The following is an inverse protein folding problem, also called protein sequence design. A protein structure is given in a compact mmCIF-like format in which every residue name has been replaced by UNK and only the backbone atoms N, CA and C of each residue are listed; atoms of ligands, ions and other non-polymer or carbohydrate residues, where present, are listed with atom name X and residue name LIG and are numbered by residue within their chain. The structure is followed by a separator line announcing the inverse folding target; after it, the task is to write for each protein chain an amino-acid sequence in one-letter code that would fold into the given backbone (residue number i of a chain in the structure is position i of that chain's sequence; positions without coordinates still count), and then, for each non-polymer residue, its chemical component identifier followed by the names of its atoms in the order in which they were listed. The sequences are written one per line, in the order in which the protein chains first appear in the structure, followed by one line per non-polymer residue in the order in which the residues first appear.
data_IF_354836952543
#
_entry.id   IF_354836952543
#
_cell.length_a   1.000
_cell.length_b   1.000
_cell.length_c   1.000
_cell.angle_alpha   90.00
_cell.angle_beta   90.00
_cell.angle_gamma   90.00
#
_symmetry.space_group_name_H-M   'P 1'
#
loop_
_entity.id
_entity.type
_entity.pdbx_description
1 polymer ?
#
# COMPACT_ATOMS: atom_id res chain seq x y z
N UNK A 1 -14.59 10.25 9.34
CA UNK A 1 -15.07 9.77 10.45
C UNK A 1 -15.93 8.62 9.75
N UNK A 2 -16.37 8.43 8.87
CA UNK A 2 -17.23 7.18 8.18
C UNK A 2 -16.98 6.33 7.68
N UNK A 3 -15.09 6.48 7.41
CA UNK A 3 -14.39 5.28 7.19
C UNK A 3 -14.37 4.55 8.28
N UNK A 4 -13.97 5.03 9.24
CA UNK A 4 -13.40 4.35 10.51
C UNK A 4 -14.66 4.19 11.04
N UNK A 5 -16.17 4.19 11.37
CA UNK A 5 -16.94 3.62 11.79
C UNK A 5 -17.52 2.51 11.44
N UNK A 6 -17.57 2.45 9.89
CA UNK A 6 -17.20 1.15 9.11
C UNK A 6 -16.39 0.54 9.39
N UNK A 7 -15.33 0.51 10.00
CA UNK A 7 -13.84 -0.46 9.87
C UNK A 7 -14.47 -0.93 11.00
N UNK A 8 -15.03 -0.35 12.30
CA UNK A 8 -15.06 -0.68 13.84
C UNK A 8 -16.25 -1.53 13.35
N UNK A 9 -17.47 -1.16 13.14
CA UNK A 9 -18.52 -2.22 12.34
C UNK A 9 -18.40 -3.35 12.11
N UNK A 10 -17.45 -3.44 10.89
CA UNK A 10 -16.97 -4.57 10.30
C UNK A 10 -15.94 -5.40 11.16
N UNK A 11 -14.87 -5.19 11.80
CA UNK A 11 -13.71 -5.54 12.70
C UNK A 11 -14.41 -5.95 14.42
N UNK A 12 -16.01 -5.30 14.60
CA UNK A 12 -16.29 -5.38 15.82
C UNK A 12 -15.52 -4.91 16.68
N UNK A 13 -14.50 -4.52 16.43
CA UNK A 13 -13.38 -3.78 17.92
C UNK A 13 -13.61 -2.49 17.95
N UNK A 14 -14.28 -2.58 19.49
CA UNK A 14 -13.92 -0.89 20.13
C UNK A 14 -12.66 -0.60 20.08
N UNK A 15 -12.41 0.34 20.14
CA UNK A 15 -10.91 0.98 20.03
C UNK A 15 -10.18 1.30 19.06
N UNK A 16 -10.72 0.44 18.13
CA UNK A 16 -10.11 0.20 16.76
C UNK A 16 -9.85 1.93 16.16
N UNK A 17 -10.02 2.84 16.55
CA UNK A 17 -9.77 4.29 15.77
C UNK A 17 -8.40 4.98 16.81
N UNK A 18 -7.98 4.46 17.93
CA UNK A 18 -6.63 4.53 18.89
C UNK A 18 -6.06 4.05 17.16
N UNK A 19 -6.01 3.19 16.23
CA UNK A 19 -4.73 2.69 15.34
C UNK A 19 -5.29 2.44 14.08
N UNK A 20 -5.94 3.09 14.10
CA UNK A 20 -6.40 3.67 12.53
C UNK A 20 -5.55 5.03 12.18
N UNK A 21 -4.91 5.42 11.20
CA UNK A 21 -4.43 6.39 10.61
C UNK A 21 -4.40 7.20 9.26
N UNK A 22 -4.56 8.24 8.71
CA UNK A 22 -5.00 8.83 7.22
C UNK A 22 -4.73 9.84 7.19
N UNK A 23 -3.65 9.63 6.30
CA UNK A 23 -2.76 10.99 5.54
C UNK A 23 -3.65 12.06 5.49
N UNK A 24 -3.87 13.39 5.05
CA UNK A 24 -4.26 14.08 4.36
C UNK A 24 -5.14 14.06 3.41
N UNK A 25 -6.24 14.16 3.19
CA UNK A 25 -6.53 13.96 1.38
C UNK A 25 -7.02 12.66 1.14
N UNK A 26 -6.25 11.14 1.88
CA UNK A 26 -6.51 9.83 1.44
C UNK A 26 -7.72 9.35 1.17
N UNK A 27 -9.12 9.58 1.75
CA UNK A 27 -10.18 8.72 1.46
C UNK A 27 -11.10 9.93 -0.04
N UNK A 28 -10.89 10.83 0.15
CA UNK A 28 -11.50 12.37 -1.13
C UNK A 28 -10.36 11.28 -2.25
N UNK A 29 -9.45 10.66 -2.21
CA UNK A 29 -8.14 10.62 -3.68
C UNK A 29 -8.81 9.16 -3.99
N UNK A 30 -8.89 8.42 -2.71
CA UNK A 30 -9.05 6.82 -2.94
C UNK A 30 -10.37 6.80 -3.58
N UNK A 31 -11.48 7.59 -3.23
CA UNK A 31 -13.08 7.90 -3.48
C UNK A 31 -12.93 8.33 -5.31
N UNK A 32 -12.33 9.04 -5.26
CA UNK A 32 -11.65 9.95 -6.97
C UNK A 32 -11.60 9.24 -7.86
N UNK A 33 -10.40 8.53 -7.18
CA UNK A 33 -9.47 6.72 -8.05
C UNK A 33 -10.82 5.68 -8.06
N UNK A 34 -11.61 5.45 -7.25
CA UNK A 34 -12.83 4.47 -7.49
C UNK A 34 -14.06 4.81 -8.48
N UNK A 35 -13.82 6.09 -8.37
CA UNK A 35 -15.41 6.63 -9.17
C UNK A 35 -14.80 6.68 -10.32
N UNK A 36 -13.33 6.79 -11.08
CA UNK A 36 -12.91 7.20 -12.14
C UNK A 36 -12.54 5.80 -13.09
N UNK A 37 -13.18 4.92 -12.32
CA UNK A 37 -12.47 2.98 -13.05
C UNK A 37 -11.51 2.41 -12.32
N UNK A 38 -10.48 3.07 -11.39
CA UNK A 38 -9.06 2.99 -11.01
C UNK A 38 -9.14 1.43 -10.79
N UNK A 39 -7.90 0.42 -10.79
CA UNK A 39 -7.78 -0.89 -10.65
C UNK A 39 -7.64 -0.46 -8.78
N UNK A 40 -7.69 -2.23 -8.02
CA UNK A 40 -7.55 -2.36 -6.78
C UNK A 40 -6.42 -3.07 -7.36
N UNK A 41 -5.43 -2.82 -6.49
CA UNK A 41 -4.02 -3.99 -6.65
C UNK A 41 -3.88 -4.41 -5.35
N UNK A 42 -4.16 -5.93 -5.12
CA UNK A 42 -4.34 -6.80 -3.81
C UNK A 42 -2.56 -7.64 -3.89
N UNK A 43 -2.06 -7.36 -2.21
CA UNK A 43 -1.23 -8.27 -2.62
C UNK A 43 -1.26 -9.63 -1.85
N UNK A 44 -2.74 -10.14 -1.68
CA UNK A 44 -3.33 -11.29 -1.41
C UNK A 44 -4.23 -11.89 -1.51
N UNK A 45 -4.91 -12.99 -2.41
CA UNK A 45 -6.36 -13.70 -2.92
C UNK A 45 -7.03 -13.37 -1.59
N UNK A 46 -6.78 -13.42 -0.39
CA UNK A 46 -7.71 -12.89 1.00
C UNK A 46 -7.75 -11.60 0.69
N UNK A 47 -7.08 -10.79 0.68
CA UNK A 47 -7.70 -8.68 0.91
C UNK A 47 -8.50 -8.92 -1.03
N UNK A 48 -8.05 -9.66 -1.86
CA UNK A 48 -8.88 -9.49 -3.38
C UNK A 48 -10.62 -10.17 -2.80
N UNK A 49 -10.36 -11.09 -2.04
CA UNK A 49 -12.15 -12.05 -2.08
C UNK A 49 -12.63 -11.36 -0.89
N UNK A 50 -11.77 -10.49 -0.17
CA UNK A 50 -12.73 -9.49 0.78
C UNK A 50 -13.41 -8.14 0.09
N UNK A 51 -13.17 -7.71 -0.99
CA UNK A 51 -13.69 -6.75 -1.63
C UNK A 51 -15.35 -7.45 -2.46
N UNK A 52 -16.25 -6.33 -1.64
CA UNK A 52 -17.42 -6.87 -2.22
C UNK A 52 -17.27 -5.88 -3.72
N UNK A 53 -16.88 -6.88 -5.27
CA UNK A 53 -17.31 -6.21 -6.04
C UNK A 53 -18.73 -5.71 -7.09
N UNK A 54 -19.94 -5.98 -5.97
CA UNK A 54 -20.88 -5.53 -6.59
C UNK A 54 -21.29 -4.12 -6.06
N UNK A 55 -20.23 -3.75 -4.80
CA UNK A 55 -20.77 -1.89 -4.25
C UNK A 55 -19.23 -1.21 -5.31
N UNK A 56 -18.43 -1.86 -5.92
CA UNK A 56 -17.64 -0.75 -6.45
C UNK A 56 -17.95 -0.07 -7.27
N UNK A 57 -17.91 0.98 -7.27
CA UNK A 57 -18.77 2.30 -7.92
C UNK A 57 -18.75 2.69 -9.50
N UNK A 58 -17.72 1.70 -10.33
CA UNK A 58 -17.23 2.03 -11.64
C UNK A 58 -17.08 0.71 -12.15
N UNK A 59 -16.84 -0.31 -11.84
CA UNK A 59 -16.67 -2.02 -12.45
C UNK A 59 -15.20 -1.88 -12.23
N UNK A 60 -14.56 -1.58 -11.10
CA UNK A 60 -13.30 -1.35 -10.66
C UNK A 60 -12.42 -2.65 -10.88
N UNK A 61 -11.54 -3.36 -11.60
CA UNK A 61 -10.50 -4.44 -11.82
C UNK A 61 -9.82 -4.44 -10.12
N UNK A 62 -9.99 -5.75 -9.81
CA UNK A 62 -9.49 -6.24 -8.11
C UNK A 62 -8.66 -7.08 -8.80
N UNK A 63 -7.15 -6.83 -8.54
CA UNK A 63 -5.87 -7.74 -9.65
C UNK A 63 -4.89 -8.02 -8.06
N UNK A 64 -5.04 -9.28 -7.75
CA UNK A 64 -4.12 -9.92 -7.66
C UNK A 64 -3.27 -10.68 -8.64
N UNK A 65 -1.76 -10.43 -8.36
CA UNK A 65 -0.39 -11.49 -8.62
C UNK A 65 0.44 -12.36 -8.04
N UNK A 66 -0.04 -12.35 -6.85
CA UNK A 66 0.59 -13.38 -6.02
C UNK A 66 1.14 -14.82 -6.86
N UNK A 67 -0.03 -15.46 -7.40
CA UNK A 67 0.01 -16.51 -8.17
C UNK A 67 -0.23 -16.62 -9.36
N UNK A 68 0.19 -15.59 -10.45
CA UNK A 68 0.56 -15.72 -11.53
C UNK A 68 1.82 -16.52 -11.96
N UNK A 69 2.06 -17.01 -13.06
CA UNK A 69 3.20 -17.33 -13.81
C UNK A 69 4.09 -16.97 -14.29
N UNK A 70 5.61 -17.34 -13.25
CA UNK A 70 6.39 -16.49 -13.17
C UNK A 70 6.98 -15.79 -11.77
N UNK A 71 6.23 -16.14 -11.34
CA UNK A 71 6.55 -15.14 -9.77
C UNK A 71 7.11 -15.65 -8.93
N UNK A 72 7.38 -17.45 -8.87
CA UNK A 72 8.10 -18.15 -7.76
C UNK A 72 9.32 -17.78 -8.66
N UNK A 73 9.91 -17.82 -10.04
CA UNK A 73 11.24 -17.79 -10.66
C UNK A 73 11.53 -16.32 -10.46
N UNK A 74 10.36 -15.16 -10.69
CA UNK A 74 10.85 -14.08 -10.67
C UNK A 74 11.89 -13.33 -9.20
N UNK A 75 11.00 -13.98 -7.84
CA UNK A 75 11.33 -14.37 -6.37
C UNK A 75 12.55 -14.77 -6.15
N UNK A 76 12.76 -15.82 -7.10
CA UNK A 76 14.53 -16.38 -6.61
C UNK A 76 15.17 -15.55 -7.64
N UNK A 77 14.74 -15.43 -8.61
CA UNK A 77 16.36 -14.03 -9.01
C UNK A 77 16.00 -12.75 -8.48
N UNK A 78 15.33 -12.60 -7.84
CA UNK A 78 15.05 -10.89 -6.99
C UNK A 78 15.96 -11.33 -5.90
N UNK A 79 15.73 -12.80 -5.36
CA UNK A 79 16.64 -13.09 -3.73
C UNK A 79 15.80 -12.32 -3.04
N UNK A 80 14.09 -12.37 -2.97
CA UNK A 80 12.97 -11.74 -2.11
C UNK A 80 11.62 -12.92 -2.16
N UNK A 81 10.77 -12.60 -1.19
CA UNK A 81 9.50 -13.19 -0.98
C UNK A 81 8.71 -12.76 -2.71
N UNK A 82 8.10 -14.33 -2.54
CA UNK A 82 7.09 -14.06 -3.53
C UNK A 82 6.03 -13.31 -3.70
N UNK A 83 5.30 -12.37 -2.47
CA UNK A 83 4.48 -11.37 -2.21
C UNK A 83 5.50 -9.95 -2.93
N UNK A 84 6.83 -9.91 -2.70
CA UNK A 84 7.44 -8.60 -3.11
C UNK A 84 7.72 -8.51 -5.10
N UNK A 85 7.70 -9.94 -4.91
CA UNK A 85 8.30 -10.12 -6.57
C UNK A 85 6.85 -9.88 -7.29
N UNK A 86 5.56 -10.20 -6.85
CA UNK A 86 4.35 -10.36 -7.28
C UNK A 86 4.07 -8.74 -7.49
N UNK A 87 4.40 -7.89 -6.83
CA UNK A 87 4.36 -6.24 -7.13
C UNK A 87 5.15 -5.87 -8.21
N UNK A 88 6.21 -6.58 -8.73
CA UNK A 88 6.50 -5.75 -10.06
C UNK A 88 5.89 -5.66 -10.85
N UNK A 89 4.85 -6.78 -11.15
CA UNK A 89 3.66 -7.45 -12.14
C UNK A 89 2.63 -6.01 -12.19
N UNK A 90 2.73 -5.43 -10.79
CA UNK A 90 1.60 -4.18 -10.89
C UNK A 90 2.04 -2.78 -11.29
N UNK A 91 3.64 -2.71 -12.20
CA UNK A 91 4.36 -1.49 -12.84
C UNK A 91 3.32 -0.76 -13.71
N UNK A 92 2.51 -1.77 -14.49
CA UNK A 92 1.98 -1.26 -15.98
C UNK A 92 0.28 -0.50 -15.46
N UNK A 93 -0.44 -0.97 -13.99
CA UNK A 93 -1.67 -1.04 -13.58
C UNK A 93 -1.49 0.04 -12.14
N UNK A 94 -0.26 0.35 -11.79
CA UNK A 94 -0.05 1.05 -10.93
C UNK A 94 -0.41 2.80 -10.82
N UNK A 95 -0.57 3.55 -11.82
CA UNK A 95 -0.62 4.92 -11.97
C UNK A 95 -1.98 4.85 -11.71
N UNK A 96 -2.65 5.69 -10.75
CA UNK A 96 -3.77 5.74 -10.37
C UNK A 96 -4.33 4.91 -9.61
N UNK A 97 -3.81 3.67 -9.45
CA UNK A 97 -4.44 2.54 -8.56
C UNK A 97 -4.84 3.07 -7.14
N UNK A 98 -5.73 2.16 -6.37
CA UNK A 98 -5.73 2.27 -5.05
C UNK A 98 -4.86 0.42 -4.92
N UNK A 99 -4.04 0.99 -3.94
CA UNK A 99 -3.13 -0.54 -3.38
C UNK A 99 -3.90 -0.56 -2.30
N UNK A 100 -3.86 -2.31 -1.98
CA UNK A 100 -4.44 -2.71 -0.77
C UNK A 100 -3.68 -3.53 -0.41
N UNK A 101 -2.89 -3.61 0.68
CA UNK A 101 -2.07 -4.40 1.57
C UNK A 101 -2.10 -5.23 2.54
N UNK A 102 -2.61 -6.05 2.51
CA UNK A 102 -3.63 -6.71 3.99
C UNK A 102 -2.82 -7.75 4.57
N UNK A 103 -1.54 -8.36 3.80
CA UNK A 103 -1.31 -9.57 4.34
C UNK A 103 0.47 -9.40 4.64
N UNK A 104 1.28 -8.99 3.70
CA UNK A 104 2.56 -9.16 3.72
C UNK A 104 3.18 -7.89 3.85
N UNK A 105 3.65 -7.92 5.11
CA UNK A 105 5.06 -6.69 5.19
C UNK A 105 5.94 -6.44 4.14
N UNK A 106 6.58 -7.65 3.19
CA UNK A 106 7.43 -7.45 2.51
C UNK A 106 6.98 -6.95 1.12
N UNK A 107 5.55 -7.35 0.94
CA UNK A 107 5.59 -6.66 0.04
C UNK A 107 4.67 -4.94 -0.05
N UNK A 108 4.76 -4.59 1.41
CA UNK A 108 4.37 -3.03 1.60
C UNK A 108 5.86 -2.42 1.58
N UNK A 109 7.12 -3.41 2.14
CA UNK A 109 8.62 -2.67 2.20
C UNK A 109 8.76 -2.84 0.46
N UNK A 110 7.93 -3.86 -0.36
CA UNK A 110 8.84 -3.54 -1.69
C UNK A 110 8.00 -2.26 -2.70
N UNK A 111 6.55 -2.27 -2.21
CA UNK A 111 6.26 -0.79 -2.54
C UNK A 111 7.01 0.41 -2.46
N UNK A 112 6.90 0.32 -1.18
CA UNK A 112 7.54 1.90 -0.92
C UNK A 112 9.26 2.15 -1.58
N UNK A 113 9.86 0.59 -1.44
CA UNK A 113 11.17 0.87 -2.51
C UNK A 113 10.84 1.07 -3.85
N UNK A 114 9.91 0.54 -4.26
CA UNK A 114 9.67 0.76 -6.28
C UNK A 114 9.04 2.70 -6.44
N UNK A 115 8.93 2.92 -4.89
CA UNK A 115 7.97 4.37 -5.35
C UNK A 115 9.22 5.15 -4.93
N UNK A 116 10.37 5.13 -4.59
CA UNK A 116 11.56 5.85 -4.57
C UNK A 116 11.65 6.27 -5.98
N UNK A 117 11.61 5.45 -7.08
CA UNK A 117 11.91 5.62 -8.16
C UNK A 117 11.34 6.34 -8.76
N UNK A 118 11.46 7.49 -9.45
CA UNK A 118 10.62 9.10 -9.76
C UNK A 118 10.16 8.47 -11.17
N UNK A 119 10.44 6.97 -11.39
CA UNK A 119 9.47 6.53 -12.92
C UNK A 119 9.04 6.09 -12.38
N UNK A 120 8.96 5.54 -11.67
CA UNK A 120 7.33 4.46 -10.77
C UNK A 120 6.43 5.42 -11.31
N UNK A 121 5.18 4.60 -11.41
CA UNK A 121 4.20 5.16 -12.01
C UNK A 121 3.51 5.22 -10.51
N UNK A 122 2.72 5.77 -10.01
CA UNK A 122 2.32 6.11 -8.12
C UNK A 122 0.90 5.88 -8.03
N UNK A 123 0.54 5.37 -7.58
CA UNK A 123 -0.70 5.12 -7.06
C UNK A 123 -1.57 6.23 -6.30
N UNK A 124 -3.36 6.60 -6.74
CA UNK A 124 -3.85 7.34 -5.64
C UNK A 124 -3.84 7.11 -4.39
N UNK A 125 -4.11 6.21 -3.66
CA UNK A 125 -3.88 5.54 -2.91
C UNK A 125 -3.39 4.07 -2.20
N UNK A 126 -2.78 4.40 -1.07
CA UNK A 126 -2.47 2.95 -0.50
C UNK A 126 -3.10 2.59 0.56
N UNK A 127 -3.47 1.49 0.95
CA UNK A 127 -3.66 0.92 2.42
C UNK A 127 -2.93 -0.16 3.01
N UNK A 128 -2.31 0.45 3.42
CA UNK A 128 -1.30 -1.08 4.46
C UNK A 128 -1.60 -1.02 5.73
N UNK A 129 -2.34 -2.46 5.19
CA UNK A 129 -2.45 -3.63 6.89
C UNK A 129 -1.88 -4.77 6.85
N UNK A 130 -0.61 -4.98 6.40
CA UNK A 130 -0.05 -6.21 6.76
C UNK A 130 -0.13 -6.66 7.93
N UNK A 131 -0.27 -8.01 7.84
CA UNK A 131 -0.62 -8.91 9.02
C UNK A 131 0.41 -9.89 9.71
N UNK A 132 1.18 -10.08 10.45
CA UNK A 132 2.50 -10.87 11.02
C UNK A 132 2.43 -10.43 12.59
N UNK A 133 3.72 -11.37 13.30
CA UNK A 133 4.74 -10.59 14.29
C UNK A 133 5.91 -9.69 13.46
N UNK A 134 6.54 -10.30 12.34
CA UNK A 134 7.81 -9.49 12.11
C UNK A 134 7.83 -9.07 10.56
N UNK A 135 8.27 -7.62 11.19
CA UNK A 135 7.64 -6.93 10.16
C UNK A 135 6.72 -6.07 9.64
N UNK A 136 5.23 -6.14 10.29
CA UNK A 136 4.18 -6.02 9.99
C UNK A 136 4.25 -4.37 10.38
N UNK A 137 4.52 -4.02 11.36
CA UNK A 137 4.30 -2.45 12.68
C UNK A 137 5.58 -1.52 11.64
N UNK A 138 6.67 -2.43 11.35
CA UNK A 138 8.18 -1.60 10.56
C UNK A 138 7.42 -0.89 9.34
N UNK A 139 6.77 -2.04 8.55
CA UNK A 139 6.49 -1.70 7.42
C UNK A 139 5.05 -0.24 7.06
N UNK A 140 4.21 -0.50 8.35
CA UNK A 140 3.38 0.55 8.50
C UNK A 140 3.94 1.79 8.97
N UNK A 141 4.90 1.50 9.84
CA UNK A 141 5.66 3.20 10.37
C UNK A 141 6.28 3.82 9.27
N UNK A 142 7.42 2.67 8.23
CA UNK A 142 7.67 3.14 7.19
C UNK A 142 6.75 3.44 6.03
N UNK A 143 5.57 3.22 6.12
CA UNK A 143 4.88 3.72 5.20
C UNK A 143 4.02 5.25 5.78
N UNK A 144 3.91 5.68 7.07
CA UNK A 144 3.99 6.51 8.10
C UNK A 144 5.11 7.90 7.55
N UNK A 145 6.42 7.12 7.60
CA UNK A 145 8.02 8.03 7.55
C UNK A 145 7.88 8.59 6.14
N UNK A 146 7.14 7.91 5.02
CA UNK A 146 7.61 8.63 3.93
C UNK A 146 6.25 9.93 3.71
N UNK A 147 5.79 10.37 4.63
CA UNK A 147 5.32 12.02 4.40
C UNK A 147 6.52 12.79 4.56
N UNK A 148 5.90 13.89 3.21
CA UNK A 148 6.82 15.38 3.40
C UNK A 148 6.77 15.89 4.93
N UNK A 149 7.62 15.86 5.86
CA UNK A 149 7.81 16.28 7.53
C UNK A 149 8.11 15.27 8.16
N UNK A 150 8.03 14.21 7.93
CA UNK A 150 7.84 12.94 9.21
C UNK A 150 9.36 12.15 9.06
N UNK A 151 10.62 13.11 8.88
CA UNK A 151 11.82 12.07 8.60
C UNK A 151 12.23 11.85 9.68
N UNK A 152 11.39 11.26 10.78
CA UNK A 152 12.68 11.26 12.15
C UNK A 152 12.82 9.93 12.75
N UNK A 153 12.04 9.09 11.67
CA UNK A 153 12.70 7.61 12.31
C UNK A 153 12.04 6.45 11.40
N UNK A 154 12.79 5.95 10.31
CA UNK A 154 13.07 5.36 9.17
C UNK A 154 14.48 4.69 9.81
N UNK A 155 14.61 3.13 10.40
CA UNK A 155 15.56 2.46 10.66
C UNK A 155 16.73 2.42 9.25
N UNK A 156 17.79 2.65 9.62
CA UNK A 156 19.00 2.94 8.90
C UNK A 156 19.17 1.60 7.62
N UNK A 157 18.97 0.66 8.07
CA UNK A 157 19.42 -0.56 6.61
C UNK A 157 18.00 -0.55 6.07
N UNK A 158 16.88 -0.12 6.19
CA UNK A 158 16.07 0.35 4.71
C UNK A 158 16.43 2.11 4.36
N UNK A 159 17.40 2.92 4.27
CA UNK A 159 17.68 3.59 4.30
C UNK A 159 18.94 3.48 2.64
N UNK A 160 18.38 3.21 1.54
CA UNK A 160 18.78 3.70 0.40
C UNK A 160 18.94 5.12 0.09
N UNK A 161 20.62 5.89 -0.33
CA UNK A 161 20.93 7.26 -0.34
C UNK A 161 20.53 7.77 -1.37
N UNK A 162 19.30 8.37 -1.36
CA UNK A 162 18.65 9.20 -2.49
C UNK A 162 20.24 10.21 -2.91
N UNK A 163 19.88 10.07 -4.45
CA UNK A 163 20.99 10.77 -4.89
C UNK A 163 20.35 12.47 -4.96
N UNK A 164 20.74 13.58 -4.53
CA UNK A 164 20.42 14.82 -4.26
C UNK A 164 20.50 14.95 -5.67
N UNK A 165 19.74 15.26 -6.37
CA UNK A 165 19.23 15.99 -8.12
C UNK A 165 18.14 17.29 -7.34
N UNK A 166 19.45 18.30 -7.72
CA UNK A 166 18.83 19.89 -7.81
C UNK A 166 17.41 20.14 -8.81
N UNK A 167 16.40 19.99 -8.85
CA UNK A 167 15.97 20.71 -9.47
C UNK A 167 14.37 19.51 -10.29
N UNK A 168 14.36 18.67 -9.35
CA UNK A 168 12.77 17.82 -9.81
C UNK A 168 11.88 18.53 -8.85
N UNK A 169 10.42 19.14 -9.51
CA UNK A 169 9.67 19.18 -8.80
C UNK A 169 9.17 17.78 -7.75
N UNK A 170 8.91 17.59 -6.25
CA UNK A 170 8.81 17.20 -5.73
C UNK A 170 7.65 16.36 -5.89
N UNK A 171 7.23 14.77 -6.04
CA UNK A 171 6.65 14.41 -6.37
C UNK A 171 5.37 14.49 -5.48
N UNK A 172 3.96 14.11 -5.92
CA UNK A 172 3.20 14.80 -5.40
C UNK A 172 2.98 13.73 -3.67
N UNK A 173 2.64 14.05 -2.81
CA UNK A 173 2.78 13.29 -1.64
C UNK A 173 2.10 11.66 -2.30
N UNK A 174 2.24 10.74 -1.37
CA UNK A 174 1.45 9.36 -1.30
C UNK A 174 0.30 9.58 -0.53
N UNK A 175 -0.54 9.27 -0.73
CA UNK A 175 -1.75 9.06 0.07
C UNK A 175 -1.99 8.19 0.71
N UNK A 176 -2.29 7.65 2.17
CA UNK A 176 -2.41 6.35 2.81
C UNK A 176 -3.34 6.10 4.14
N UNK A 177 -3.54 4.82 4.15
CA UNK A 177 -4.05 4.60 5.13
C UNK A 177 -3.12 3.27 6.21
N UNK A 178 -3.68 3.67 7.25
CA UNK A 178 -2.54 2.14 7.88
C UNK A 178 -3.37 1.83 9.15
N UNK A 179 -3.52 0.87 9.16
CA UNK A 179 -3.97 -0.28 11.03
C UNK A 179 -2.37 -0.44 11.52
N UNK A 180 -2.50 0.06 13.36
CA UNK A 180 -1.64 -0.49 14.30
C UNK A 180 -2.59 -0.95 14.88
N UNK A 181 -2.25 -2.58 15.07
CA UNK A 181 -2.32 -3.27 16.31
C UNK A 181 -1.42 -2.81 18.07
N UNK A 182 -2.06 -2.39 18.59
CA UNK A 182 -1.30 -2.09 19.91
C UNK A 182 -0.50 -3.64 20.49
N UNK A 183 0.56 -3.37 20.96
CA UNK A 183 1.28 -5.02 21.31
C UNK A 183 -0.05 -6.03 22.68
#
# INVERSE_FOLDING_TARGET
EQVAVRMIHAAGMVGLEDHIRFSPGFVPAARAALDSGAPILCDARMVSEGITRPRLPAGNAVVCTLQDAGVPELAAKMGNTRSAAALERWRPHLAGAVVAIGNAPTALFHLLNMLEDPACPRPAAIIGCPVGFVGAMESKDALWADQPGSRAQTPSHFRRARPDSPGQLAPPPIRYFRWLRSP
#
